data_IF_466260993558
#
_entry.id   IF_466260993558
#
_cell.length_a   1.000
_cell.length_b   1.000
_cell.length_c   1.000
_cell.angle_alpha   90.00
_cell.angle_beta   90.00
_cell.angle_gamma   90.00
#
_symmetry.space_group_name_H-M   'P 1'
#
loop_
_entity.id
_entity.type
_entity.pdbx_description
1 polymer ?
#
# COMPACT_ATOMS: atom_id res chain seq x y z
N UNK A 1 -2.62 8.38 -26.51
CA UNK A 1 -2.23 7.33 -27.72
C UNK A 1 -3.77 7.11 -27.79
N UNK A 2 -4.28 6.98 -29.07
CA UNK A 2 -5.76 6.11 -29.52
C UNK A 2 -5.25 4.62 -29.67
N UNK A 3 -6.52 3.85 -29.26
CA UNK A 3 -6.37 2.59 -29.25
C UNK A 3 -5.79 2.11 -31.02
N UNK A 4 -6.33 2.60 -31.66
CA UNK A 4 -6.15 2.85 -33.15
C UNK A 4 -4.37 3.09 -33.67
N UNK A 5 -3.85 3.91 -32.80
CA UNK A 5 -2.14 3.83 -33.05
C UNK A 5 -1.42 2.36 -32.37
N UNK A 6 -2.09 1.71 -32.12
CA UNK A 6 -1.39 0.08 -31.38
C UNK A 6 -0.23 -0.31 -32.49
N UNK A 7 -1.13 -0.64 -33.58
CA UNK A 7 -0.64 -1.60 -34.68
C UNK A 7 1.06 -0.40 -34.95
N UNK A 8 0.78 0.55 -35.22
CA UNK A 8 1.95 1.52 -35.66
C UNK A 8 2.90 1.30 -34.27
N UNK A 9 2.66 1.09 -33.38
CA UNK A 9 3.24 1.29 -32.32
C UNK A 9 4.84 -0.36 -32.05
N UNK A 10 3.63 -1.19 -32.22
CA UNK A 10 3.60 -2.75 -32.69
C UNK A 10 4.88 -2.76 -33.48
N UNK A 11 4.72 -2.31 -34.96
CA UNK A 11 5.55 -2.07 -35.75
C UNK A 11 7.16 -1.66 -34.89
N UNK A 12 6.90 0.03 -34.91
CA UNK A 12 7.94 0.40 -34.28
C UNK A 12 8.76 -0.25 -33.29
N UNK A 13 8.24 -1.05 -32.54
CA UNK A 13 8.95 -1.67 -31.23
C UNK A 13 9.85 -3.01 -32.04
N UNK A 14 9.24 -3.51 -32.83
CA UNK A 14 9.55 -4.64 -33.89
C UNK A 14 10.44 -4.10 -34.68
N UNK A 15 10.60 -3.02 -34.76
CA UNK A 15 11.69 -2.63 -35.85
C UNK A 15 13.16 -2.00 -34.81
N UNK A 16 12.99 -2.16 -33.58
CA UNK A 16 14.20 -1.68 -32.93
C UNK A 16 15.07 -2.89 -32.22
N UNK A 17 16.45 -2.78 -33.04
CA UNK A 17 17.17 -3.78 -32.68
C UNK A 17 17.28 -3.46 -31.12
N UNK A 18 16.95 -4.87 -30.47
CA UNK A 18 17.45 -5.62 -29.55
C UNK A 18 16.02 -5.50 -28.57
N UNK A 19 15.06 -4.90 -29.14
CA UNK A 19 13.96 -4.92 -28.45
C UNK A 19 12.90 -5.90 -28.97
N UNK A 20 11.98 -6.38 -28.12
CA UNK A 20 10.52 -7.14 -28.50
C UNK A 20 9.59 -6.88 -28.40
N UNK A 21 8.48 -6.99 -28.94
CA UNK A 21 6.71 -6.48 -28.81
C UNK A 21 6.47 -7.52 -27.89
N UNK A 22 6.44 -7.83 -26.25
CA UNK A 22 6.02 -9.44 -25.72
C UNK A 22 4.32 -8.82 -24.81
N UNK A 23 4.20 -7.36 -24.61
CA UNK A 23 2.88 -7.31 -24.32
C UNK A 23 2.50 -5.86 -24.01
N UNK A 24 1.18 -6.37 -23.25
CA UNK A 24 0.91 -4.84 -23.12
C UNK A 24 -0.07 -4.58 -21.24
N UNK A 25 0.26 -3.18 -20.83
CA UNK A 25 0.03 -3.32 -19.17
C UNK A 25 -0.94 -2.12 -19.53
N UNK A 26 -1.88 -1.98 -18.68
CA UNK A 26 -2.49 -0.81 -17.73
C UNK A 26 -2.70 -0.38 -16.49
N UNK A 27 -2.42 0.99 -15.92
CA UNK A 27 -2.91 0.67 -14.77
C UNK A 27 -4.20 2.01 -14.51
N UNK A 28 -5.04 1.77 -13.23
CA UNK A 28 -5.18 0.44 -12.48
C UNK A 28 -6.14 -0.48 -13.63
N UNK A 29 -5.79 -1.91 -13.58
CA UNK A 29 -7.14 -3.14 -13.72
C UNK A 29 -8.14 -3.12 -13.28
N UNK A 30 -8.11 -2.76 -11.86
CA UNK A 30 -9.10 -3.32 -10.53
C UNK A 30 -8.51 -1.77 -9.80
N UNK A 31 -10.21 -1.69 -9.64
CA UNK A 31 -10.13 -0.69 -8.21
C UNK A 31 -11.28 -1.48 -7.27
N UNK A 32 -11.09 -0.94 -5.99
CA UNK A 32 -12.23 -1.15 -4.96
C UNK A 32 -12.96 -0.18 -5.26
N UNK A 33 -14.27 -1.04 -5.09
CA UNK A 33 -15.87 -0.58 -4.97
C UNK A 33 -16.49 -0.56 -3.81
N UNK A 34 -16.51 0.81 -3.29
CA UNK A 34 -17.30 1.26 -2.09
C UNK A 34 -18.56 0.63 -1.82
N UNK A 35 -19.64 0.75 -3.08
CA UNK A 35 -21.05 0.10 -2.89
C UNK A 35 -21.00 -1.23 -3.19
N UNK A 36 -20.24 -1.87 -3.60
CA UNK A 36 -20.34 -3.80 -3.12
C UNK A 36 -19.19 -3.98 -2.08
N UNK A 37 -18.22 -3.32 -1.68
CA UNK A 37 -17.54 -3.79 -0.80
C UNK A 37 -16.21 -4.47 -1.54
N UNK A 38 -16.29 -4.84 -2.26
CA UNK A 38 -15.22 -5.53 -3.53
C UNK A 38 -14.25 -4.47 -4.27
N UNK A 39 -14.04 -5.77 -5.50
CA UNK A 39 -13.10 -5.35 -6.25
C UNK A 39 -14.39 -5.20 -7.53
N UNK A 40 -13.92 -4.14 -8.62
CA UNK A 40 -14.37 -3.83 -9.82
C UNK A 40 -13.14 -4.04 -10.84
N UNK A 41 -13.11 -4.67 -12.22
CA UNK A 41 -12.50 -4.19 -13.30
C UNK A 41 -12.65 -2.70 -13.82
N UNK A 42 -11.94 -1.73 -14.49
CA UNK A 42 -11.84 -0.25 -14.87
C UNK A 42 -11.95 -0.36 -16.24
N UNK A 43 -12.56 0.23 -16.57
CA UNK A 43 -12.73 0.93 -17.88
C UNK A 43 -11.04 1.04 -18.69
N UNK A 44 -9.93 0.67 -17.95
CA UNK A 44 -8.42 1.11 -18.46
C UNK A 44 -8.37 -0.70 -18.85
N UNK A 45 -9.06 -2.13 -18.05
CA UNK A 45 -8.81 -3.09 -18.20
C UNK A 45 -9.93 -3.28 -19.27
N UNK A 46 -10.70 -2.78 -19.51
CA UNK A 46 -11.51 -3.22 -21.02
C UNK A 46 -10.77 -2.43 -22.24
N UNK A 47 -9.95 -1.62 -22.07
CA UNK A 47 -9.14 -1.07 -22.71
C UNK A 47 -7.87 -2.06 -23.59
N UNK A 48 -7.85 -1.98 -21.73
CA UNK A 48 -6.33 -3.51 -22.24
C UNK A 48 -7.04 -4.55 -22.97
N UNK A 49 -8.28 -5.02 -22.23
CA UNK A 49 -8.57 -6.68 -23.77
C UNK A 49 -9.08 -6.51 -24.90
N UNK A 50 -9.25 -4.76 -25.19
CA UNK A 50 -9.30 -4.24 -26.72
C UNK A 50 -8.14 -4.63 -27.29
N UNK A 51 -7.29 -3.74 -26.56
CA UNK A 51 -5.94 -3.61 -27.14
C UNK A 51 -5.16 -5.29 -27.20
N UNK A 52 -5.70 -6.25 -26.39
CA UNK A 52 -5.05 -7.39 -26.55
C UNK A 52 -5.75 -8.34 -27.95
N UNK A 53 -6.68 -7.99 -27.68
CA UNK A 53 -7.14 -8.47 -29.46
C UNK A 53 -6.93 -7.48 -30.42
N UNK A 54 -6.50 -6.60 -30.79
CA UNK A 54 -5.60 -5.86 -31.90
C UNK A 54 -4.26 -6.29 -31.86
N UNK A 55 -3.32 -6.65 -31.14
CA UNK A 55 -2.13 -7.19 -30.62
C UNK A 55 -1.93 -8.67 -31.14
N UNK A 56 -3.06 -9.33 -30.81
CA UNK A 56 -3.40 -10.76 -31.01
C UNK A 56 -3.34 -10.95 -32.65
N UNK A 57 -4.50 -10.32 -33.23
CA UNK A 57 -4.25 -9.82 -34.43
C UNK A 57 -3.34 -9.37 -35.73
N UNK A 58 -2.39 -9.04 -34.86
CA UNK A 58 -0.91 -8.47 -35.28
C UNK A 58 -0.05 -9.37 -35.99
N UNK A 59 0.60 -9.17 -37.11
CA UNK A 59 2.01 -10.11 -37.29
C UNK A 59 2.89 -10.33 -36.35
N UNK A 60 3.47 -9.22 -35.85
CA UNK A 60 4.53 -9.48 -35.52
C UNK A 60 3.78 -9.54 -33.74
N UNK A 61 2.93 -10.05 -33.40
CA UNK A 61 2.14 -10.35 -31.94
C UNK A 61 3.46 -11.60 -31.51
N UNK A 62 3.80 -11.94 -30.55
CA UNK A 62 4.58 -12.95 -30.04
C UNK A 62 3.63 -14.48 -30.08
N UNK A 63 4.17 -15.34 -29.53
CA UNK A 63 3.72 -17.01 -29.34
C UNK A 63 2.89 -16.48 -27.87
N UNK A 64 3.00 -16.32 -27.00
CA UNK A 64 2.86 -15.75 -25.88
C UNK A 64 2.52 -13.91 -25.41
N UNK A 65 1.57 -13.43 -25.76
CA UNK A 65 1.20 -12.14 -25.30
C UNK A 65 1.17 -12.09 -23.79
N UNK A 66 1.76 -11.44 -23.17
CA UNK A 66 1.94 -10.89 -22.15
C UNK A 66 0.54 -10.02 -21.90
N UNK A 67 0.07 -10.03 -20.72
CA UNK A 67 -1.18 -9.06 -20.19
C UNK A 67 -1.12 -8.78 -19.17
N UNK A 68 -0.33 -7.42 -18.52
CA UNK A 68 -0.02 -7.45 -17.10
C UNK A 68 -1.77 -6.43 -16.50
N UNK A 69 -2.05 -6.84 -15.94
CA UNK A 69 -3.70 -6.21 -15.44
C UNK A 69 -3.05 -5.50 -13.67
N UNK A 70 -2.24 -5.17 -13.59
CA UNK A 70 -1.85 -4.66 -12.08
C UNK A 70 -2.69 -3.77 -11.41
N UNK A 71 -3.26 -3.46 -10.32
CA UNK A 71 -4.39 -3.05 -9.49
C UNK A 71 -4.68 -3.52 -8.17
N UNK A 72 -4.73 -3.49 -7.40
CA UNK A 72 -5.45 -4.20 -5.73
C UNK A 72 -5.01 -5.63 -5.72
N UNK A 73 -4.21 -5.75 -6.42
CA UNK A 73 -3.98 -7.76 -6.18
C UNK A 73 -3.40 -8.10 -5.49
N UNK A 74 -4.27 -8.76 -4.52
CA UNK A 74 -4.70 -9.94 -3.61
C UNK A 74 -5.22 -11.25 -4.02
N UNK A 75 -5.02 -11.93 -2.89
CA UNK A 75 -5.66 -13.36 -3.46
C UNK A 75 -7.21 -13.58 -4.13
N UNK A 76 -7.59 -13.09 -3.60
CA UNK A 76 -9.22 -12.59 -3.85
C UNK A 76 -9.24 -12.55 -5.25
N UNK A 77 -8.98 -11.21 -5.68
CA UNK A 77 -9.20 -10.91 -7.00
C UNK A 77 -8.15 -11.65 -7.85
N UNK A 78 -7.27 -12.47 -8.05
CA UNK A 78 -6.58 -13.41 -9.16
C UNK A 78 -7.18 -14.09 -9.79
N UNK A 79 -8.76 -15.04 -9.00
CA UNK A 79 -9.83 -14.82 -10.57
C UNK A 79 -10.44 -14.08 -11.29
N UNK A 80 -10.79 -13.01 -10.91
CA UNK A 80 -11.56 -12.05 -11.56
C UNK A 80 -10.04 -11.55 -12.82
N UNK A 81 -8.65 -11.59 -12.61
CA UNK A 81 -8.07 -10.76 -13.26
C UNK A 81 -7.65 -11.77 -14.65
N UNK A 82 -7.47 -13.54 -13.63
CA UNK A 82 -7.19 -14.44 -14.85
C UNK A 82 -8.56 -14.05 -15.82
N UNK A 83 -9.88 -14.49 -15.44
CA UNK A 83 -11.10 -14.17 -16.02
C UNK A 83 -11.17 -12.97 -17.18
N UNK A 84 -10.58 -11.73 -16.90
CA UNK A 84 -9.73 -10.87 -17.53
C UNK A 84 -8.97 -10.95 -18.61
N UNK A 85 -8.27 -12.26 -18.72
CA UNK A 85 -7.25 -12.59 -19.51
C UNK A 85 -6.23 -12.14 -19.30
N UNK A 86 -5.77 -11.58 -18.24
CA UNK A 86 -4.54 -11.41 -17.38
C UNK A 86 -3.60 -12.60 -17.68
N UNK A 87 -2.35 -12.71 -17.81
CA UNK A 87 -0.98 -13.57 -17.58
C UNK A 87 -0.29 -13.22 -16.59
N UNK A 88 -0.38 -11.64 -16.05
CA UNK A 88 0.63 -11.08 -15.12
C UNK A 88 -0.18 -10.37 -13.97
N UNK A 89 0.38 -10.28 -13.20
CA UNK A 89 -0.40 -9.42 -11.73
C UNK A 89 0.67 -9.03 -11.11
N UNK A 90 0.53 -7.73 -10.46
CA UNK A 90 1.75 -7.01 -9.29
C UNK A 90 0.99 -6.88 -8.01
N UNK A 91 1.50 -8.09 -6.92
CA UNK A 91 1.00 -7.91 -5.64
C UNK A 91 1.88 -6.77 -5.08
N UNK A 92 1.42 -5.63 -4.73
CA UNK A 92 1.80 -4.87 -3.85
C UNK A 92 1.27 -4.72 -2.51
N UNK A 93 0.27 -4.17 -1.90
CA UNK A 93 -0.26 -3.81 -0.79
C UNK A 93 -0.97 -5.48 -0.35
N UNK A 94 -0.97 -6.23 -1.69
CA UNK A 94 -1.64 -7.69 -0.96
C UNK A 94 -0.37 -8.66 -0.71
N UNK A 95 0.90 -8.65 -0.49
CA UNK A 95 1.82 -8.99 -0.10
C UNK A 95 2.05 -8.41 1.74
N UNK A 96 1.17 -7.28 2.11
CA UNK A 96 1.19 -7.29 3.70
C UNK A 96 -0.10 -6.78 3.92
N UNK A 97 -1.35 -7.88 3.52
CA UNK A 97 -2.04 -7.31 4.02
C UNK A 97 -3.45 -6.38 4.29
N UNK A 98 -2.83 -4.96 2.79
CA UNK A 98 -3.61 -3.98 2.98
C UNK A 98 -4.10 -3.37 2.16
N UNK A 99 -4.41 -3.92 1.35
CA UNK A 99 -5.76 -3.89 0.41
C UNK A 99 -6.69 -3.23 0.82
N UNK A 100 -7.43 -2.35 -0.21
CA UNK A 100 -8.78 -1.69 0.30
C UNK A 100 -9.31 -2.60 0.80
N UNK A 101 -9.22 -3.95 0.07
CA UNK A 101 -10.50 -5.43 0.46
C UNK A 101 -10.35 -5.45 2.02
N UNK A 102 -9.06 -5.53 2.37
CA UNK A 102 -8.29 -6.02 4.11
C UNK A 102 -8.90 -4.91 4.41
N UNK A 103 -9.29 -4.24 4.81
CA UNK A 103 -10.06 -2.81 5.79
C UNK A 103 -11.34 -2.99 5.30
N UNK A 104 -12.43 -3.89 4.64
CA UNK A 104 -13.71 -4.27 4.97
C UNK A 104 -14.17 -5.85 5.34
N UNK A 105 -13.16 -6.92 4.82
CA UNK A 105 -12.94 -7.83 4.98
C UNK A 105 -12.30 -8.76 5.24
N UNK A 106 -12.17 -9.99 6.06
CA UNK A 106 -11.22 -10.96 6.27
C UNK A 106 -11.08 -11.81 5.52
N UNK A 107 -9.49 -11.40 5.08
CA UNK A 107 -9.09 -12.20 3.92
C UNK A 107 -7.87 -13.32 3.87
N UNK A 108 -7.28 -14.08 3.15
CA UNK A 108 -6.24 -14.93 3.75
C UNK A 108 -4.70 -14.32 4.36
N UNK A 109 -4.64 -13.08 3.17
CA UNK A 109 -3.17 -11.75 3.53
C UNK A 109 -3.37 -11.42 4.77
N UNK A 110 -2.57 -11.66 5.89
CA UNK A 110 -2.68 -11.32 7.33
C UNK A 110 -2.10 -10.06 7.17
N UNK A 111 -2.26 -8.66 7.89
CA UNK A 111 -1.87 -7.69 8.19
C UNK A 111 -0.13 -7.46 8.91
N UNK A 112 0.89 -7.53 7.84
CA UNK A 112 2.07 -7.36 7.98
C UNK A 112 3.14 -6.37 8.08
N UNK A 113 1.92 -5.17 8.08
CA UNK A 113 2.98 -3.76 8.66
C UNK A 113 2.33 -2.97 9.18
N UNK A 114 2.67 -2.15 10.53
CA UNK A 114 2.23 -1.11 11.27
C UNK A 114 2.87 -0.13 11.34
N UNK A 115 2.72 0.97 11.20
CA UNK A 115 3.33 2.32 11.36
C UNK A 115 3.29 2.43 13.22
N UNK A 116 4.98 3.06 13.62
CA UNK A 116 5.65 3.09 14.81
C UNK A 116 6.00 4.19 15.08
N UNK A 117 5.16 4.77 16.43
CA UNK A 117 5.46 6.26 16.76
C UNK A 117 5.37 6.53 17.78
N UNK A 118 6.06 7.61 18.46
CA UNK A 118 6.06 8.18 20.04
C UNK A 118 5.20 9.51 20.16
N UNK A 119 5.16 9.81 21.46
CA UNK A 119 4.17 10.40 22.19
C UNK A 119 5.44 11.58 22.09
N UNK A 120 5.55 12.67 21.25
CA UNK A 120 6.40 13.26 21.20
C UNK A 120 6.67 14.92 22.34
N UNK A 121 5.58 15.42 22.50
CA UNK A 121 5.10 16.32 23.56
C UNK A 121 3.54 16.62 23.91
N UNK A 122 2.86 17.07 25.07
CA UNK A 122 1.37 17.33 24.88
C UNK A 122 1.32 19.09 25.13
N UNK A 123 0.90 19.21 24.23
CA UNK A 123 0.51 20.81 23.72
C UNK A 123 -1.58 21.40 24.09
N UNK A 124 -1.12 21.95 25.04
CA UNK A 124 -2.73 22.29 25.56
C UNK A 124 -3.78 21.52 25.96
N UNK A 125 -2.93 20.23 26.73
CA UNK A 125 -3.93 19.31 26.89
C UNK A 125 -3.74 18.07 25.84
N UNK A 126 -3.36 18.60 24.50
CA UNK A 126 -3.30 17.68 23.50
C UNK A 126 -1.89 16.70 23.33
N UNK A 127 -2.07 15.25 23.29
CA UNK A 127 -1.03 14.81 22.77
C UNK A 127 -0.62 14.76 21.61
N UNK A 128 0.53 14.78 20.60
CA UNK A 128 0.96 15.27 19.48
C UNK A 128 2.48 13.79 19.40
N UNK A 129 2.25 13.04 18.66
CA UNK A 129 3.01 11.96 17.71
C UNK A 129 3.63 12.38 16.88
N UNK A 130 5.05 11.92 16.65
CA UNK A 130 6.09 12.59 15.83
C UNK A 130 5.40 11.63 14.37
N UNK A 131 5.55 12.18 13.10
CA UNK A 131 5.45 12.18 11.75
C UNK A 131 6.47 11.55 11.42
N UNK A 132 6.58 11.78 9.80
CA UNK A 132 7.70 11.22 9.04
C UNK A 132 6.85 10.16 8.19
N UNK A 133 6.02 9.63 8.23
CA UNK A 133 5.64 8.36 7.55
C UNK A 133 3.81 8.14 7.55
N UNK A 134 3.29 9.54 7.96
CA UNK A 134 1.89 9.90 7.93
C UNK A 134 1.07 10.15 6.98
N UNK A 135 1.48 9.21 5.62
CA UNK A 135 0.68 9.05 4.02
C UNK A 135 -0.26 8.39 3.80
N UNK A 136 -1.40 8.52 4.30
CA UNK A 136 -2.34 7.39 3.68
C UNK A 136 -2.91 7.33 2.08
N UNK A 137 -2.57 6.05 1.35
CA UNK A 137 -2.94 6.16 0.13
C UNK A 137 -4.10 6.38 -0.03
N UNK A 138 -4.79 7.29 -0.84
CA UNK A 138 -6.56 7.98 -1.09
C UNK A 138 -6.69 6.75 -1.96
N UNK A 139 -7.18 5.64 -1.52
CA UNK A 139 -7.87 4.55 -2.13
C UNK A 139 -9.31 4.39 -1.56
N UNK A 140 -9.45 4.89 -0.60
CA UNK A 140 -10.75 4.73 0.41
C UNK A 140 -11.15 6.58 0.09
N UNK A 141 -12.24 6.73 0.59
CA UNK A 141 -13.08 8.13 1.18
C UNK A 141 -12.67 8.22 2.33
N UNK A 142 -12.69 9.62 2.99
CA UNK A 142 -12.15 10.13 3.89
C UNK A 142 -12.58 8.92 5.57
N UNK A 143 -11.70 8.74 6.24
CA UNK A 143 -12.08 7.82 7.47
C UNK A 143 -11.41 8.36 8.50
N UNK A 144 -12.20 8.08 9.74
CA UNK A 144 -11.09 8.64 11.32
C UNK A 144 -10.16 7.67 11.44
N UNK A 145 -8.83 8.43 11.13
CA UNK A 145 -7.62 7.48 11.49
C UNK A 145 -7.67 7.07 12.99
N UNK A 146 -7.08 6.07 13.59
CA UNK A 146 -6.92 5.57 14.84
C UNK A 146 -6.01 5.29 14.75
N UNK A 147 -5.06 4.78 16.02
CA UNK A 147 -4.25 4.41 16.95
C UNK A 147 -4.41 4.20 18.23
N UNK A 148 -3.61 2.76 18.79
CA UNK A 148 -3.27 2.26 19.67
C UNK A 148 -2.10 3.32 20.40
N UNK A 149 -2.15 3.54 21.92
CA UNK A 149 -1.59 4.35 22.94
C UNK A 149 -1.19 3.60 24.04
N UNK A 150 -0.20 3.05 24.21
CA UNK A 150 0.60 2.73 25.87
C UNK A 150 2.15 3.25 25.78
N UNK A 151 2.09 3.37 27.28
CA UNK A 151 3.28 3.55 27.81
C UNK A 151 4.23 2.02 28.39
N UNK A 152 3.52 0.83 28.33
CA UNK A 152 4.49 -0.30 28.53
C UNK A 152 3.38 -1.26 27.38
N UNK A 153 4.02 -1.99 27.29
CA UNK A 153 3.62 -3.58 26.48
C UNK A 153 2.52 -3.82 27.00
N UNK A 154 3.02 -4.43 28.09
CA UNK A 154 1.79 -4.98 29.15
C UNK A 154 0.29 -3.87 29.38
N UNK A 155 0.01 -2.83 29.10
CA UNK A 155 -0.69 -1.84 29.45
C UNK A 155 -1.78 -2.52 28.18
N UNK A 156 -2.92 -3.13 28.59
CA UNK A 156 -3.58 -4.33 27.39
C UNK A 156 -4.89 -2.94 27.31
N UNK A 157 -4.59 -1.57 27.34
CA UNK A 157 -5.68 -0.69 27.18
C UNK A 157 -5.94 -0.55 25.24
N UNK A 158 -6.10 -1.49 24.56
CA UNK A 158 -6.30 -1.97 23.48
C UNK A 158 -7.14 -0.69 22.03
N UNK A 159 -8.15 -0.33 23.54
CA UNK A 159 -9.29 0.83 22.51
C UNK A 159 -8.34 1.71 21.66
N UNK A 160 -8.37 1.76 20.30
CA UNK A 160 -7.57 2.92 19.57
C UNK A 160 -8.30 4.35 20.18
N UNK A 161 -7.56 5.48 20.34
CA UNK A 161 -7.88 6.82 20.01
C UNK A 161 -7.97 7.16 18.57
N UNK A 162 -8.46 8.25 18.05
CA UNK A 162 -9.17 8.85 16.98
C UNK A 162 -7.98 9.81 17.15
N UNK A 163 -7.19 10.32 15.62
CA UNK A 163 -6.37 10.77 15.24
C UNK A 163 -6.38 11.59 14.06
N UNK A 164 -6.44 13.04 14.36
CA UNK A 164 -6.52 13.91 13.49
C UNK A 164 -4.89 14.15 13.03
N UNK A 165 -4.97 13.48 11.43
CA UNK A 165 -4.21 13.51 10.46
C UNK A 165 -3.59 14.78 9.95
N UNK A 166 -2.06 15.06 9.85
CA UNK A 166 -1.99 16.72 9.02
C UNK A 166 -2.55 16.57 7.80
N UNK A 167 -2.80 17.75 7.29
CA UNK A 167 -3.65 17.93 6.01
C UNK A 167 -2.33 17.67 4.80
N UNK A 168 -2.80 17.09 3.73
CA UNK A 168 -2.07 16.88 2.50
C UNK A 168 -1.24 18.03 2.28
N UNK A 169 -1.46 18.99 2.46
CA UNK A 169 -0.44 20.28 1.90
C UNK A 169 0.19 20.69 3.02
N UNK A 170 0.25 20.06 4.44
CA UNK A 170 1.16 20.69 5.88
C UNK A 170 2.42 19.09 5.51
N UNK A 171 3.61 19.67 5.93
CA UNK A 171 4.43 18.50 6.29
C UNK A 171 4.19 17.98 7.92
N UNK A 172 4.17 16.84 7.96
CA UNK A 172 3.36 15.80 8.66
C UNK A 172 4.64 15.56 9.89
N UNK A 173 4.63 17.02 10.50
CA UNK A 173 5.62 16.56 12.09
C UNK A 173 4.75 16.14 12.68
N UNK A 174 3.95 16.25 13.15
CA UNK A 174 2.97 15.98 14.28
C UNK A 174 2.07 15.15 13.28
N UNK A 175 1.47 14.34 14.14
CA UNK A 175 -0.31 13.86 14.28
C UNK A 175 -1.11 14.45 15.88
N UNK A 176 -2.35 14.75 15.69
CA UNK A 176 -2.80 14.69 16.95
C UNK A 176 -3.75 13.62 17.71
N UNK A 177 -3.23 13.49 18.81
CA UNK A 177 -4.25 12.21 19.37
C UNK A 177 -5.10 12.41 20.28
N UNK A 178 -6.21 12.33 20.50
CA UNK A 178 -8.23 12.30 21.23
C UNK A 178 -7.82 11.15 21.98
N UNK A 179 -7.29 10.82 23.01
CA UNK A 179 -7.57 9.57 24.35
C UNK A 179 -8.98 10.57 24.67
N UNK A 180 -9.99 9.51 24.98
CA UNK A 180 -11.35 9.80 25.89
C UNK A 180 -10.69 10.42 27.76
N UNK A 181 -11.39 11.13 27.64
CA UNK A 181 -11.24 12.09 29.15
C UNK A 181 -10.77 11.25 30.29
N UNK A 182 -10.95 9.77 30.57
CA UNK A 182 -10.63 8.74 31.47
C UNK A 182 -8.75 8.50 31.18
N UNK A 183 -8.83 8.55 29.82
CA UNK A 183 -7.13 7.87 29.12
C UNK A 183 -6.39 9.37 29.08
N UNK A 184 -5.56 8.93 30.21
CA UNK A 184 -4.11 9.83 30.57
C UNK A 184 -2.95 9.26 29.58
N UNK A 185 -2.27 10.16 28.82
CA UNK A 185 -1.42 9.67 28.02
C UNK A 185 0.12 10.61 28.09
N UNK A 186 1.05 10.57 28.48
CA UNK A 186 2.55 10.53 28.59
C UNK A 186 3.00 11.04 27.61
N UNK A 187 4.12 12.06 27.58
CA UNK A 187 5.64 11.83 26.76
C UNK A 187 5.81 10.44 26.27
N UNK A 188 6.36 10.94 25.12
CA UNK A 188 7.27 8.75 25.01
C UNK A 188 6.67 7.69 25.33
N UNK A 189 4.82 7.85 24.97
CA UNK A 189 4.42 6.64 25.14
C UNK A 189 4.54 6.24 23.72
N UNK A 190 4.32 5.22 23.38
CA UNK A 190 4.72 4.23 21.83
C UNK A 190 3.36 4.21 21.59
N UNK A 191 3.07 4.90 20.14
CA UNK A 191 1.59 4.40 18.91
C UNK A 191 1.73 4.00 17.92
N UNK A 192 1.08 3.10 18.02
CA UNK A 192 0.89 2.05 16.35
C UNK A 192 -0.25 2.49 15.93
N UNK A 193 0.34 2.56 14.64
CA UNK A 193 -1.26 2.76 13.59
C UNK A 193 -1.24 1.72 12.53
N UNK A 194 -2.60 1.32 12.07
CA UNK A 194 -2.86 0.95 11.54
C UNK A 194 -3.66 1.19 10.18
N UNK A 195 -2.71 1.66 8.90
CA UNK A 195 -3.26 2.09 7.56
C UNK A 195 -2.57 1.97 6.90
N UNK A 196 -3.17 2.23 5.22
CA UNK A 196 -2.28 2.05 3.90
C UNK A 196 -1.33 2.99 3.68
N UNK A 197 -0.06 2.10 4.23
CA UNK A 197 0.98 2.71 3.78
C UNK A 197 1.73 2.95 2.69
N UNK A 198 2.44 3.87 1.93
CA UNK A 198 3.29 3.97 0.66
C UNK A 198 4.47 4.72 0.97
N UNK A 199 5.47 4.10 2.06
CA UNK A 199 6.67 3.82 2.36
C UNK A 199 7.88 4.76 1.70
N UNK A 200 7.41 4.81 0.35
CA UNK A 200 8.77 5.12 -0.40
C UNK A 200 8.56 6.57 -1.11
N UNK A 201 7.44 7.55 -0.31
CA UNK A 201 6.79 8.67 -0.60
C UNK A 201 7.33 9.33 0.38
N UNK A 202 7.82 8.96 1.66
CA UNK A 202 8.13 9.05 2.94
C UNK A 202 9.56 8.98 4.11
N UNK A 203 9.52 10.16 4.92
CA UNK A 203 10.77 9.89 5.57
C UNK A 203 11.15 8.75 6.78
N UNK A 204 10.54 7.99 6.74
CA UNK A 204 9.73 6.82 7.91
C UNK A 204 11.24 5.69 7.40
N UNK A 205 11.74 4.92 8.58
CA UNK A 205 12.44 4.33 8.38
C UNK A 205 11.40 2.57 8.45
N UNK A 206 12.44 2.00 7.47
CA UNK A 206 11.55 0.37 7.14
C UNK A 206 12.30 -0.27 8.13
N UNK A 207 11.94 -1.12 9.01
CA UNK A 207 12.28 -1.95 10.00
C UNK A 207 11.45 -3.39 9.86
N UNK A 208 12.70 -4.24 8.92
CA UNK A 208 11.96 -5.83 9.19
C UNK A 208 11.99 -6.55 10.28
N UNK A 209 10.93 -7.17 10.93
CA UNK A 209 11.24 -8.10 11.80
C UNK A 209 10.90 -9.26 11.25
N UNK A 210 11.63 -10.13 12.17
CA UNK A 210 11.66 -11.74 11.73
C UNK A 210 11.30 -12.65 13.02
N UNK A 211 10.72 -13.80 13.10
CA UNK A 211 10.30 -14.22 14.36
C UNK A 211 8.85 -14.39 15.17
N UNK A 212 8.78 -13.17 14.54
CA UNK A 212 7.06 -12.40 15.35
C UNK A 212 6.17 -13.82 15.47
N UNK A 213 6.02 -14.92 14.50
CA UNK A 213 4.74 -15.63 14.62
C UNK A 213 5.44 -16.46 15.47
N UNK A 214 6.19 -16.83 16.13
CA UNK A 214 7.32 -17.90 16.92
C UNK A 214 7.67 -17.21 18.23
N UNK A 215 7.13 -16.18 18.34
CA UNK A 215 7.45 -15.16 19.70
C UNK A 215 8.35 -14.70 19.88
N UNK A 216 9.91 -15.34 18.94
CA UNK A 216 10.91 -14.16 19.22
C UNK A 216 11.55 -13.95 18.53
N UNK A 217 10.43 -12.49 18.16
CA UNK A 217 10.86 -11.46 17.36
C UNK A 217 11.93 -10.37 17.42
N UNK A 218 12.75 -10.56 16.40
CA UNK A 218 14.19 -10.25 16.00
C UNK A 218 14.09 -8.77 15.16
N UNK A 219 14.35 -7.80 15.17
CA UNK A 219 15.22 -7.11 13.88
C UNK A 219 15.92 -7.68 13.04
N UNK A 220 15.60 -7.82 12.15
CA UNK A 220 16.70 -8.56 10.93
C UNK A 220 17.38 -7.30 10.25
N UNK A 221 16.97 -6.22 10.12
CA UNK A 221 17.46 -4.94 9.60
C UNK A 221 16.94 -3.90 9.40
N UNK A 222 17.20 -2.50 9.09
CA UNK A 222 16.86 -1.25 9.27
C UNK A 222 17.18 -0.35 7.69
N UNK A 223 16.05 -0.16 6.91
CA UNK A 223 16.39 0.77 5.60
C UNK A 223 15.50 2.20 5.92
N UNK A 224 15.96 3.07 4.85
CA UNK A 224 15.30 4.20 4.81
C UNK A 224 13.76 4.02 3.57
N UNK A 225 13.65 5.01 3.17
CA UNK A 225 12.56 4.68 2.03
C UNK A 225 12.66 4.39 0.64
N UNK A 226 14.19 4.52 0.25
CA UNK A 226 14.95 4.40 -0.95
C UNK A 226 15.29 2.89 -1.10
N UNK A 227 14.98 2.01 0.25
CA UNK A 227 15.83 0.58 0.35
C UNK A 227 17.56 0.54 0.50
N UNK A 228 17.89 1.52 0.82
CA UNK A 228 18.77 1.83 1.17
C UNK A 228 19.32 1.17 2.91
N UNK A 229 20.50 0.38 3.16
CA UNK A 229 20.30 0.34 4.51
C UNK A 229 21.06 1.06 5.78
N UNK A 230 20.68 1.35 6.69
CA UNK A 230 20.87 2.08 7.76
C UNK A 230 21.29 1.55 8.68
N UNK A 231 22.04 2.11 9.62
CA UNK A 231 22.70 1.73 11.41
C UNK A 231 22.18 2.55 11.82
N UNK A 232 21.37 2.36 12.87
CA UNK A 232 20.82 3.44 14.17
C UNK A 232 21.52 3.13 15.10
N UNK A 233 22.63 3.75 15.40
CA UNK A 233 23.71 4.05 16.55
C UNK A 233 23.39 3.02 17.53
N UNK A 234 24.08 2.00 17.75
CA UNK A 234 24.25 1.78 19.87
C UNK A 234 23.62 3.20 20.43
N UNK A 235 22.65 2.63 21.51
CA UNK A 235 22.36 3.13 22.11
C UNK A 235 23.58 3.50 23.21
N UNK A 236 23.83 5.27 23.11
CA UNK A 236 24.68 5.17 24.15
C UNK A 236 24.32 5.19 26.23
#
# INVERSE_FOLDING_TARGET
MALDDLPTMIDRVAGVSGAEFAGLTTFPALLFDSASGGARLTPNAETLARAAEIARSHPACPQTLEINAPGTTSTEVLGMLAEAGATQVEPGHGLTGTTPLHGVQDLPEQPAVLYLSEVAHIHQGVPLCFGGGLYIDPVFGDYQVRAVVAHDPSEVRTEPVPVDMPAPAAIDYYARLHPGESRTVAEGATVVFGFRVQAFVTRTLIVGLTGVSSGRAQVAGIWNGFGDEVSVGDSK
#
